data_IF_391219080091
#
_entry.id   IF_391219080091
#
_cell.length_a   1.000
_cell.length_b   1.000
_cell.length_c   1.000
_cell.angle_alpha   90.00
_cell.angle_beta   90.00
_cell.angle_gamma   90.00
#
_symmetry.space_group_name_H-M   'P 1'
#
loop_
_entity.id
_entity.type
_entity.pdbx_description
1 polymer ?
#
# COMPACT_ATOMS: atom_id res chain seq x y z
N UNK A 1 -13.34 2.29 6.24
CA UNK A 1 -12.15 1.11 6.42
C UNK A 1 -11.57 1.62 5.05
N UNK A 2 -10.70 1.54 4.83
CA UNK A 2 -9.62 1.89 3.44
C UNK A 2 -8.07 0.92 3.70
N UNK A 3 -8.47 -0.27 2.55
CA UNK A 3 -7.26 -1.58 2.71
C UNK A 3 -6.41 -1.23 1.38
N UNK A 4 -5.60 -1.73 1.53
CA UNK A 4 -4.57 -1.87 0.72
C UNK A 4 -3.71 -2.88 0.78
N UNK A 5 -3.27 -3.94 -0.67
CA UNK A 5 -2.13 -4.89 -0.71
C UNK A 5 -1.21 -4.50 -1.33
N UNK A 6 -0.19 -5.35 -1.28
CA UNK A 6 1.30 -5.00 -1.66
C UNK A 6 0.99 -6.18 -3.09
N UNK A 7 1.26 -5.86 -3.90
CA UNK A 7 1.76 -6.33 -5.38
C UNK A 7 3.21 -6.92 -5.17
N UNK A 8 3.15 -8.42 -4.55
CA UNK A 8 4.88 -9.30 -4.29
C UNK A 8 5.01 -9.05 -6.35
N UNK A 9 6.64 -9.00 -6.14
CA UNK A 9 6.87 -10.06 -7.36
C UNK A 9 6.56 -11.33 -7.22
N UNK A 10 6.25 -11.99 -8.67
CA UNK A 10 6.66 -13.18 -9.20
C UNK A 10 7.82 -14.17 -8.09
N UNK A 11 7.67 -15.11 -7.39
CA UNK A 11 8.73 -15.81 -6.59
C UNK A 11 9.86 -15.27 -5.41
N UNK A 12 9.14 -13.85 -5.79
CA UNK A 12 10.05 -13.27 -4.48
C UNK A 12 9.02 -11.60 -3.99
N UNK A 13 8.03 -13.03 -2.95
CA UNK A 13 7.06 -12.26 -2.27
C UNK A 13 7.30 -10.93 -1.29
N UNK A 14 8.37 -11.05 -1.26
CA UNK A 14 9.06 -9.73 -0.11
C UNK A 14 8.97 -8.51 -0.80
N UNK A 15 9.22 -8.35 -2.32
CA UNK A 15 9.46 -7.60 -3.18
C UNK A 15 8.77 -6.51 -3.79
N UNK A 16 8.07 -5.26 -3.39
CA UNK A 16 6.99 -5.07 -3.48
C UNK A 16 7.40 -4.54 -5.42
N UNK A 17 6.34 -5.34 -6.29
CA UNK A 17 6.26 -4.30 -7.88
C UNK A 17 5.39 -3.37 -7.64
N UNK A 18 4.48 -3.69 -6.93
CA UNK A 18 3.03 -2.13 -6.71
C UNK A 18 2.80 -2.45 -5.96
N UNK A 19 0.99 -1.92 -5.40
CA UNK A 19 -0.24 -1.94 -4.45
C UNK A 19 -1.29 -1.59 -5.39
N UNK A 20 -2.24 -2.22 -4.47
CA UNK A 20 -3.60 -2.10 -4.35
C UNK A 20 -4.37 -1.56 -3.32
N UNK A 21 -5.14 -0.54 -3.53
CA UNK A 21 -6.35 0.07 -2.75
C UNK A 21 -7.42 -0.55 -2.73
N UNK A 22 -8.51 -0.23 -1.92
CA UNK A 22 -9.84 -0.29 -1.92
C UNK A 22 -10.26 0.86 -2.83
N UNK A 23 -11.45 0.51 -3.42
CA UNK A 23 -11.66 0.92 -4.96
C UNK A 23 -10.89 1.18 -5.79
N UNK A 24 -10.18 -0.43 -6.06
CA UNK A 24 -9.45 -0.43 -7.38
C UNK A 24 -8.39 0.05 -8.01
N UNK A 25 -7.76 1.20 -7.22
CA UNK A 25 -6.25 1.54 -7.55
C UNK A 25 -5.07 0.91 -7.18
N UNK A 26 -4.71 0.91 -8.33
CA UNK A 26 -3.41 0.22 -8.77
C UNK A 26 -2.59 1.12 -8.81
N UNK A 27 -1.65 1.17 -8.38
CA UNK A 27 -0.08 1.51 -8.49
C UNK A 27 1.09 0.29 -8.30
N UNK A 28 1.68 0.70 -9.84
CA UNK A 28 2.97 -0.26 -9.83
C UNK A 28 4.36 0.75 -9.71
N UNK A 29 5.30 -0.18 -9.63
CA UNK A 29 6.25 0.35 -9.51
C UNK A 29 7.59 -0.12 -10.99
N UNK A 30 7.50 0.82 -11.64
CA UNK A 30 8.03 0.44 -13.35
C UNK A 30 9.31 -0.09 -13.45
N UNK A 31 10.15 0.74 -12.37
CA UNK A 31 11.81 0.01 -12.25
C UNK A 31 11.74 -1.06 -12.31
N UNK A 32 10.93 -2.17 -11.00
CA UNK A 32 11.16 -2.61 -10.40
C UNK A 32 10.62 -3.95 -11.69
N UNK A 33 9.18 -3.66 -12.22
CA UNK A 33 8.57 -4.41 -13.53
C UNK A 33 9.77 -4.04 -14.40
N UNK A 34 10.01 -3.18 -14.81
CA UNK A 34 11.17 -3.04 -16.25
C UNK A 34 12.50 -4.30 -15.82
N UNK A 35 13.09 -3.75 -14.65
CA UNK A 35 13.92 -4.33 -13.94
C UNK A 35 14.77 -6.12 -14.01
N UNK A 36 13.09 -6.68 -13.72
CA UNK A 36 13.37 -7.59 -13.24
C UNK A 36 12.46 -8.87 -14.67
N UNK A 37 12.05 -7.76 -16.13
CA UNK A 37 11.36 -8.15 -16.96
C UNK A 37 9.89 -9.14 -16.38
N UNK A 38 9.09 -8.69 -15.78
CA UNK A 38 7.87 -8.85 -15.32
C UNK A 38 7.20 -9.13 -16.37
N UNK A 39 6.08 -10.05 -17.25
CA UNK A 39 5.12 -9.82 -18.05
C UNK A 39 3.86 -9.29 -17.94
N UNK A 40 3.55 -8.76 -18.81
CA UNK A 40 1.98 -8.31 -18.23
C UNK A 40 1.10 -9.17 -17.97
N UNK A 41 1.21 -10.50 -18.20
CA UNK A 41 0.30 -11.75 -17.92
C UNK A 41 0.73 -11.78 -16.23
N UNK A 42 1.89 -11.68 -15.68
CA UNK A 42 2.25 -12.22 -14.94
C UNK A 42 1.82 -10.92 -13.54
N UNK A 43 1.95 -9.67 -14.22
CA UNK A 43 1.47 -8.50 -13.43
C UNK A 43 -0.29 -8.77 -13.29
N UNK A 44 -0.81 -9.05 -14.27
CA UNK A 44 -2.16 -8.96 -14.44
C UNK A 44 -2.48 -10.48 -13.76
N UNK A 45 -2.09 -11.17 -13.19
CA UNK A 45 -2.28 -12.57 -12.40
C UNK A 45 -2.41 -12.39 -11.10
N UNK A 46 -1.17 -11.21 -10.68
CA UNK A 46 -1.02 -11.09 -9.31
C UNK A 46 -2.19 -10.33 -9.10
N UNK A 47 -2.69 -9.07 -9.64
CA UNK A 47 -3.63 -8.16 -9.97
C UNK A 47 -4.79 -8.77 -9.36
N UNK A 48 -5.13 -9.49 -10.08
CA UNK A 48 -6.22 -10.36 -10.11
C UNK A 48 -6.52 -10.98 -8.83
N UNK A 49 -5.49 -11.99 -8.40
CA UNK A 49 -5.68 -12.78 -7.18
C UNK A 49 -5.19 -11.66 -5.46
N UNK A 50 -4.72 -10.74 -5.79
CA UNK A 50 -4.95 -9.71 -4.99
C UNK A 50 -5.79 -8.92 -4.56
N UNK A 51 -7.00 -8.27 -5.69
CA UNK A 51 -7.74 -8.36 -5.89
C UNK A 51 -9.22 -8.85 -5.06
N UNK A 52 -9.39 -10.44 -5.76
CA UNK A 52 -9.89 -11.01 -5.32
C UNK A 52 -9.90 -11.30 -3.55
N UNK A 53 -8.60 -11.13 -2.91
CA UNK A 53 -8.33 -11.03 -1.59
C UNK A 53 -9.17 -9.93 -0.88
N UNK A 54 -8.56 -8.72 -1.88
CA UNK A 54 -8.81 -7.52 -1.46
C UNK A 54 -10.46 -7.49 -0.93
N UNK A 55 -11.31 -8.12 -1.94
CA UNK A 55 -12.66 -7.70 -1.91
C UNK A 55 -13.07 -8.78 -0.95
N UNK A 56 -12.70 -9.76 -0.58
CA UNK A 56 -13.03 -10.98 0.67
C UNK A 56 -12.94 -10.00 1.89
N UNK A 57 -12.22 -9.51 2.06
CA UNK A 57 -11.57 -8.53 3.39
C UNK A 57 -12.18 -7.58 3.59
N UNK A 58 -12.70 -6.90 2.60
CA UNK A 58 -13.82 -5.98 2.96
C UNK A 58 -15.29 -5.82 2.87
N UNK A 59 -15.05 -6.78 2.44
CA UNK A 59 -16.97 -7.47 2.92
C UNK A 59 -16.41 -7.98 4.45
N UNK A 60 -15.49 -8.55 5.03
CA UNK A 60 -15.55 -9.42 6.25
C UNK A 60 -15.31 -8.01 7.09
N UNK A 61 -14.43 -6.91 7.32
CA UNK A 61 -14.40 -5.98 7.71
C UNK A 61 -15.60 -4.29 7.74
N UNK A 62 -16.19 -4.12 6.71
CA UNK A 62 -16.66 -2.83 6.72
C UNK A 62 -18.43 -3.40 7.09
N UNK A 63 -18.64 -4.78 7.07
CA UNK A 63 -20.30 -5.28 7.15
C UNK A 63 -21.14 -4.61 6.43
N UNK A 64 -20.46 -4.42 4.85
CA UNK A 64 -21.54 -3.05 4.22
C UNK A 64 -21.53 -1.86 4.17
N UNK A 65 -20.98 -1.75 5.17
CA UNK A 65 -20.33 0.60 5.02
C UNK A 65 -19.61 0.41 3.88
N UNK A 66 -19.98 1.69 3.50
CA UNK A 66 -18.97 1.99 2.04
C UNK A 66 -17.74 2.38 2.71
N UNK A 67 -16.99 2.34 1.52
CA UNK A 67 -15.62 2.83 1.26
C UNK A 67 -15.24 4.48 2.25
N UNK A 68 -14.19 4.00 2.71
CA UNK A 68 -13.53 5.56 3.19
C UNK A 68 -13.13 6.64 2.24
N UNK A 69 -13.22 7.45 2.19
CA UNK A 69 -12.81 8.34 0.93
C UNK A 69 -11.94 9.12 1.82
N UNK A 70 -10.56 9.12 1.63
CA UNK A 70 -9.64 9.84 2.09
C UNK A 70 -9.11 11.00 1.48
N UNK A 71 -9.58 11.67 0.38
CA UNK A 71 -9.48 12.72 -0.25
C UNK A 71 -9.93 13.82 0.38
N UNK A 72 -8.78 15.02 0.25
CA UNK A 72 -8.59 16.10 1.10
C UNK A 72 -8.79 15.97 3.06
N UNK A 73 -8.54 14.60 3.11
CA UNK A 73 -8.83 14.02 5.02
C UNK A 73 -7.29 14.14 5.15
N UNK A 74 -6.49 13.80 6.80
CA UNK A 74 -5.51 13.49 7.20
C UNK A 74 -5.61 11.79 7.24
N UNK A 75 -5.02 11.05 6.66
CA UNK A 75 -4.95 9.67 7.30
C UNK A 75 -3.97 9.27 7.96
N UNK A 76 -4.39 8.18 8.76
CA UNK A 76 -3.24 7.71 9.41
C UNK A 76 -3.28 6.11 9.39
N UNK A 77 -1.93 5.93 8.43
CA UNK A 77 -1.75 3.90 8.67
C UNK A 77 -1.06 3.60 9.97
N UNK A 78 -1.73 2.45 10.41
CA UNK A 78 -0.92 2.12 11.65
C UNK A 78 -0.66 0.78 11.59
N UNK A 79 0.18 0.30 11.51
CA UNK A 79 0.62 -1.28 11.45
C UNK A 79 1.09 -1.66 12.80
N UNK A 80 1.53 -2.85 13.27
CA UNK A 80 1.90 -3.80 14.51
C UNK A 80 3.61 -3.71 14.64
N UNK A 81 4.13 -3.55 13.34
CA UNK A 81 5.67 -3.55 12.82
C UNK A 81 5.88 -3.21 11.67
N UNK A 82 7.11 -2.60 11.34
CA UNK A 82 8.08 -2.74 10.15
C UNK A 82 9.11 -3.55 9.92
N UNK A 83 8.39 -4.93 9.41
CA UNK A 83 9.49 -6.15 9.27
C UNK A 83 10.55 -5.63 7.87
N UNK A 84 10.01 -5.43 6.88
CA UNK A 84 10.46 -5.07 5.52
C UNK A 84 10.67 -3.57 4.98
N UNK A 85 9.32 -2.89 5.54
CA UNK A 85 8.72 -1.81 5.12
C UNK A 85 8.21 -1.87 2.98
N UNK A 86 8.08 -2.85 2.79
CA UNK A 86 7.40 -3.11 1.87
C UNK A 86 6.22 -2.84 1.81
N UNK A 87 5.43 -3.35 2.79
CA UNK A 87 3.41 -3.54 2.70
C UNK A 87 3.33 -1.80 2.85
N UNK A 88 4.20 -1.69 4.07
CA UNK A 88 3.89 0.12 4.31
C UNK A 88 4.23 0.88 3.34
N UNK A 89 5.33 1.08 2.53
CA UNK A 89 5.49 1.42 1.39
C UNK A 89 4.67 1.58 0.50
N UNK A 90 3.95 0.31 0.00
CA UNK A 90 2.54 0.26 -0.60
C UNK A 90 1.75 0.76 -0.07
N UNK A 91 0.96 0.66 1.16
CA UNK A 91 0.02 1.42 1.22
C UNK A 91 0.06 3.22 1.32
N UNK A 92 2.05 3.47 1.40
CA UNK A 92 1.44 5.13 1.34
C UNK A 92 1.43 5.30 0.29
N UNK A 93 2.29 4.90 -1.22
CA UNK A 93 1.60 5.00 -2.61
C UNK A 93 0.26 4.68 -2.81
N UNK A 94 -0.50 4.10 -2.06
CA UNK A 94 -1.67 3.96 -2.57
C UNK A 94 -2.40 4.90 -1.90
N UNK A 95 -2.32 5.34 -0.83
CA UNK A 95 -3.48 6.17 -0.12
C UNK A 95 -2.83 7.35 -0.75
N UNK A 96 -1.31 7.70 -1.22
CA UNK A 96 -1.37 9.19 -2.04
C UNK A 96 -1.69 9.42 -3.30
N UNK A 97 -2.08 8.20 -3.56
CA UNK A 97 -2.69 8.33 -5.30
C UNK A 97 -4.09 8.62 -5.00
N UNK A 98 -4.70 8.52 -4.04
CA UNK A 98 -5.87 8.67 -3.44
C UNK A 98 -6.35 10.38 -3.25
N UNK A 99 -4.88 11.02 -3.45
CA UNK A 99 -5.18 12.53 -3.13
C UNK A 99 -5.78 13.14 -1.49
N UNK A 100 -5.30 12.51 -0.16
CA UNK A 100 -5.09 12.66 1.32
C UNK A 100 -4.57 14.33 1.37
N UNK A 101 -5.41 14.68 2.30
CA UNK A 101 -4.67 16.17 2.75
C UNK A 101 -2.83 15.93 3.01
N UNK A 102 -3.39 14.74 3.92
CA UNK A 102 -1.83 14.74 4.90
C UNK A 102 -1.43 12.82 4.88
N UNK A 103 -0.41 12.17 5.34
CA UNK A 103 -0.15 11.01 5.55
C UNK A 103 0.75 10.71 6.81
N UNK A 104 -0.06 9.97 7.86
CA UNK A 104 0.66 9.24 8.90
C UNK A 104 0.68 8.65 9.05
N UNK A 105 1.71 7.65 9.00
CA UNK A 105 2.69 6.34 9.72
C UNK A 105 2.97 6.07 11.05
N UNK A 106 2.11 5.33 11.61
CA UNK A 106 2.21 5.24 13.14
C UNK A 106 2.68 3.49 13.12
N UNK A 107 3.41 3.36 13.71
CA UNK A 107 3.94 1.89 14.00
C UNK A 107 5.10 1.72 15.21
N UNK A 108 4.90 0.88 16.16
CA UNK A 108 5.23 0.69 17.93
C UNK A 108 7.06 0.46 17.61
N UNK A 109 7.40 -0.94 16.16
CA UNK A 109 8.23 -0.78 16.31
C UNK A 109 8.97 -1.30 14.59
N UNK A 110 9.84 -0.53 14.28
CA UNK A 110 10.68 0.19 13.33
C UNK A 110 12.19 0.02 13.06
N UNK A 111 12.88 -0.22 12.15
CA UNK A 111 14.28 -0.39 11.92
C UNK A 111 14.15 0.78 11.73
N UNK A 112 15.74 1.97 12.40
CA UNK A 112 15.64 3.57 11.67
C UNK A 112 15.86 3.88 10.79
N UNK A 113 16.31 3.12 9.77
CA UNK A 113 16.56 3.16 8.11
C UNK A 113 15.35 3.46 7.19
N UNK A 114 13.98 3.36 7.54
CA UNK A 114 12.71 3.57 6.85
C UNK A 114 12.51 5.25 7.25
N UNK A 115 12.84 5.87 8.48
CA UNK A 115 12.27 7.49 8.63
C UNK A 115 12.74 8.01 7.31
N UNK A 116 12.29 8.12 6.46
CA UNK A 116 12.88 9.68 5.54
C UNK A 116 11.39 10.27 5.16
N UNK A 117 11.26 11.48 5.38
CA UNK A 117 10.23 12.47 4.45
C UNK A 117 10.43 12.41 3.16
N UNK A 118 9.63 12.45 2.24
CA UNK A 118 9.18 12.69 0.72
C UNK A 118 8.81 13.79 -0.02
N UNK A 119 9.25 14.39 -0.02
CA UNK A 119 8.45 15.82 -0.46
C UNK A 119 7.54 16.20 -1.14
N UNK A 120 6.90 15.32 -1.58
CA UNK A 120 5.79 15.75 -2.39
C UNK A 120 3.99 16.05 -1.56
N UNK A 121 4.20 15.72 -0.46
CA UNK A 121 3.59 15.77 0.32
C UNK A 121 3.85 15.59 2.05
N UNK A 122 3.36 16.08 2.83
CA UNK A 122 4.16 15.63 4.35
C UNK A 122 4.18 14.19 4.73
N UNK A 123 5.09 13.36 5.20
CA UNK A 123 4.64 11.60 5.56
C UNK A 123 5.50 12.37 6.73
N UNK A 124 4.56 12.29 7.97
CA UNK A 124 5.10 11.72 9.31
C UNK A 124 5.76 10.47 9.39
N UNK A 125 6.41 10.10 9.83
CA UNK A 125 6.97 8.62 10.50
C UNK A 125 6.53 9.01 12.22
N UNK A 126 5.77 8.55 13.17
CA UNK A 126 5.67 8.33 13.99
C UNK A 126 5.95 7.20 14.81
N UNK A 127 7.86 6.68 15.11
CA UNK A 127 8.45 5.40 15.59
C UNK A 127 8.15 5.99 17.55
N UNK A 128 7.95 5.07 18.09
CA UNK A 128 8.09 5.24 19.84
C UNK A 128 8.83 5.00 20.22
#
# INVERSE_FOLDING_TARGET
>A
MFLVRKLGVPQWSELAMGALASGGGVVMNDNVVSSLRISEEQVRAVIERESAELKRREQAYRGGRPVADPRGKTVILVDDGIATGASMLAAVRAVRAAGPESVVVAVPVGRRRHASSSPKKPTTWCAR
#
